data_IF_703102193645
#
_entry.id   IF_703102193645
#
_cell.length_a   1.000
_cell.length_b   1.000
_cell.length_c   1.000
_cell.angle_alpha   90.00
_cell.angle_beta   90.00
_cell.angle_gamma   90.00
#
_symmetry.space_group_name_H-M   'P 1'
#
loop_
_entity.id
_entity.type
_entity.pdbx_description
1 polymer ?
#
# COMPACT_ATOMS: atom_id res chain seq x y z
N UNK A 1 -0.17 -52.69 -25.90
CA UNK A 1 -1.78 -51.94 -25.92
C UNK A 1 -2.45 -51.93 -24.54
N UNK A 2 -1.88 -50.98 -23.80
CA UNK A 2 -2.36 -50.77 -22.87
C UNK A 2 -4.05 -49.64 -22.75
N UNK A 3 -4.90 -50.28 -22.14
CA UNK A 3 -6.16 -49.78 -21.57
C UNK A 3 -6.54 -49.65 -20.55
N UNK A 4 -6.23 -47.49 -20.30
CA UNK A 4 -7.01 -47.35 -19.46
C UNK A 4 -6.93 -47.53 -17.80
N UNK A 5 -6.83 -47.31 -16.79
CA UNK A 5 -6.89 -47.48 -15.56
C UNK A 5 -7.03 -46.02 -15.01
N UNK A 6 -7.91 -45.18 -14.97
CA UNK A 6 -8.29 -43.70 -14.38
C UNK A 6 -8.00 -43.93 -12.73
N UNK A 7 -7.34 -43.29 -11.87
CA UNK A 7 -7.53 -43.29 -10.86
C UNK A 7 -7.46 -41.36 -10.49
N UNK A 8 -8.61 -40.86 -9.84
CA UNK A 8 -8.77 -39.65 -9.38
C UNK A 8 -8.40 -39.36 -8.29
N UNK A 9 -7.32 -38.79 -7.34
CA UNK A 9 -7.55 -38.24 -6.25
C UNK A 9 -6.75 -36.87 -6.27
N UNK A 10 -8.61 -35.88 -5.73
CA UNK A 10 -8.42 -34.59 -5.12
C UNK A 10 -8.60 -34.81 -4.16
N UNK A 11 -7.95 -34.05 -2.92
CA UNK A 11 -8.41 -33.05 -2.19
C UNK A 11 -7.05 -32.11 -1.50
N UNK A 12 -7.16 -30.44 -1.23
CA UNK A 12 -6.08 -29.66 -0.76
C UNK A 12 -7.18 -28.56 -1.31
N UNK A 13 -6.51 -28.22 -2.68
CA UNK A 13 -7.28 -27.15 -3.09
C UNK A 13 -8.77 -26.86 -2.80
N UNK A 14 -9.47 -27.84 -2.48
CA UNK A 14 -11.13 -28.26 -2.85
C UNK A 14 -11.40 -27.49 -1.78
N UNK A 15 -10.65 -27.68 -0.63
CA UNK A 15 -11.38 -27.03 0.74
C UNK A 15 -10.83 -25.73 1.10
N UNK A 16 -9.99 -25.40 0.85
CA UNK A 16 -9.59 -23.68 0.54
C UNK A 16 -10.50 -22.99 -0.01
N UNK A 17 -10.49 -23.19 -1.35
CA UNK A 17 -11.87 -23.01 -1.93
C UNK A 17 -13.20 -22.91 -1.26
N UNK A 18 -13.42 -23.74 -0.63
CA UNK A 18 -15.13 -24.10 -0.08
C UNK A 18 -14.94 -23.16 1.23
N UNK A 19 -13.53 -22.77 1.84
CA UNK A 19 -14.03 -22.04 3.05
C UNK A 19 -14.09 -20.62 2.67
N UNK A 20 -13.52 -20.07 1.32
CA UNK A 20 -13.45 -18.93 0.36
C UNK A 20 -15.15 -19.07 0.59
N UNK A 21 -15.29 -20.16 -0.25
CA UNK A 21 -16.75 -19.32 -0.89
C UNK A 21 -18.00 -19.24 0.70
N UNK A 22 -18.04 -20.02 1.75
CA UNK A 22 -18.21 -19.54 2.34
C UNK A 22 -18.22 -18.84 3.42
N UNK A 23 -17.12 -18.38 3.72
CA UNK A 23 -17.27 -16.72 4.22
C UNK A 23 -17.40 -15.44 3.18
N UNK A 24 -17.38 -16.10 2.13
CA UNK A 24 -17.99 -15.22 0.96
C UNK A 24 -19.85 -15.23 0.87
N UNK A 25 -20.27 -16.40 1.63
CA UNK A 25 -21.51 -16.47 2.04
C UNK A 25 -22.45 -15.81 3.64
N UNK A 26 -21.24 -15.52 4.75
CA UNK A 26 -21.24 -15.01 5.26
C UNK A 26 -21.65 -13.15 5.07
N UNK A 27 -20.93 -12.96 4.65
CA UNK A 27 -21.05 -11.90 3.81
C UNK A 27 -22.31 -11.20 3.19
N UNK A 28 -23.16 -12.53 2.87
CA UNK A 28 -24.53 -12.23 2.19
C UNK A 28 -25.58 -11.89 3.14
N UNK A 29 -25.48 -12.00 4.46
CA UNK A 29 -26.32 -11.82 5.57
C UNK A 29 -26.51 -10.58 6.42
N UNK A 30 -25.32 -9.85 6.08
CA UNK A 30 -25.64 -7.93 6.74
C UNK A 30 -25.80 -6.87 5.97
N UNK A 31 -27.11 -7.67 5.09
CA UNK A 31 -27.94 -6.36 4.55
C UNK A 31 -29.12 -6.59 4.56
N UNK A 32 -29.74 -6.57 5.89
CA UNK A 32 -31.33 -6.33 6.07
C UNK A 32 -31.54 -5.46 7.46
N UNK A 33 -31.42 -4.53 6.95
CA UNK A 33 -32.54 -3.22 7.49
C UNK A 33 -33.40 -2.69 6.30
N UNK A 34 -34.86 -3.76 6.36
CA UNK A 34 -35.98 -3.20 6.01
C UNK A 34 -36.95 -2.10 6.93
N UNK A 35 -37.34 -1.12 7.10
CA UNK A 35 -38.21 -0.19 7.67
C UNK A 35 -38.68 0.82 6.83
N UNK A 36 -39.89 0.91 6.43
CA UNK A 36 -40.54 1.78 6.15
C UNK A 36 -41.19 2.66 7.35
N UNK A 37 -41.03 4.01 7.12
CA UNK A 37 -41.96 4.55 7.76
C UNK A 37 -42.44 6.21 7.28
N UNK A 38 -42.95 6.63 6.21
CA UNK A 38 -42.97 8.20 6.52
C UNK A 38 -44.43 8.60 7.13
N UNK A 39 -44.29 9.45 7.83
CA UNK A 39 -45.03 10.54 7.70
C UNK A 39 -45.02 11.81 9.04
N UNK A 40 -44.45 13.11 7.93
CA UNK A 40 -44.66 14.48 8.79
C UNK A 40 -44.92 15.07 9.77
N UNK A 41 -44.60 15.95 10.32
CA UNK A 41 -44.65 17.02 10.99
C UNK A 41 -43.26 18.46 11.30
N UNK A 42 -43.63 19.52 10.26
CA UNK A 42 -42.45 20.44 10.54
C UNK A 42 -42.84 21.11 12.64
N UNK A 43 -41.64 22.01 12.63
CA UNK A 43 -41.60 22.91 13.17
C UNK A 43 -40.35 23.37 13.36
N UNK A 44 -40.83 25.18 12.62
CA UNK A 44 -39.60 25.92 12.32
C UNK A 44 -38.87 26.42 13.99
N UNK A 45 -38.28 26.60 14.14
CA UNK A 45 -37.75 28.17 15.60
C UNK A 45 -36.48 28.43 15.20
N UNK A 46 -35.91 29.75 14.97
CA UNK A 46 -35.06 30.46 14.67
C UNK A 46 -35.14 31.72 16.49
N UNK A 47 -33.43 31.62 16.45
CA UNK A 47 -33.16 32.79 17.96
C UNK A 47 -31.32 32.99 17.39
N UNK A 48 -31.13 33.40 16.90
CA UNK A 48 -30.75 35.20 17.18
C UNK A 48 -29.51 35.17 18.44
N UNK A 49 -28.52 35.97 17.73
CA UNK A 49 -27.70 36.84 18.19
C UNK A 49 -27.82 37.44 19.84
N UNK A 50 -26.61 37.55 19.97
CA UNK A 50 -26.96 38.57 21.35
C UNK A 50 -24.96 38.71 21.48
N UNK A 51 -23.98 39.81 21.69
CA UNK A 51 -23.03 40.46 21.82
C UNK A 51 -22.39 41.39 22.97
N UNK A 52 -21.49 41.26 23.35
CA UNK A 52 -20.49 41.89 24.12
C UNK A 52 -19.87 41.28 25.25
N UNK A 53 -19.16 42.09 26.27
CA UNK A 53 -17.87 43.50 26.10
C UNK A 53 -16.47 42.58 26.46
N UNK A 54 -15.55 43.44 26.05
CA UNK A 54 -14.41 43.24 26.01
C UNK A 54 -13.62 43.59 27.33
N UNK A 55 -12.31 43.19 28.26
CA UNK A 55 -11.13 43.96 28.73
C UNK A 55 -10.33 42.97 28.42
N UNK A 56 -8.99 43.05 27.67
CA UNK A 56 -7.87 44.37 27.40
C UNK A 56 -7.13 44.25 28.90
N UNK A 57 -5.98 43.17 28.47
CA UNK A 57 -4.77 44.21 28.99
C UNK A 57 -2.95 43.97 27.51
N UNK A 58 -2.59 44.94 27.18
CA UNK A 58 -2.08 44.87 25.90
C UNK A 58 -0.22 44.23 26.25
N UNK A 59 0.04 44.14 24.79
CA UNK A 59 1.32 44.30 24.45
C UNK A 59 1.81 42.88 24.01
N UNK A 60 2.33 42.61 22.56
CA UNK A 60 3.28 43.93 21.78
C UNK A 60 3.20 43.30 19.98
N UNK A 61 2.95 44.43 19.59
CA UNK A 61 2.68 44.09 18.02
C UNK A 61 3.91 43.79 17.31
N UNK A 62 4.17 43.06 16.55
CA UNK A 62 5.11 42.68 15.63
C UNK A 62 3.98 42.47 14.25
N UNK A 63 4.00 43.19 13.20
CA UNK A 63 3.65 42.54 11.86
C UNK A 63 4.72 42.25 10.81
N UNK A 64 4.03 40.68 11.09
CA UNK A 64 4.57 39.66 9.92
C UNK A 64 3.52 39.37 9.26
N UNK A 65 3.40 40.59 7.50
CA UNK A 65 2.90 40.16 6.72
C UNK A 65 2.93 38.56 5.87
N UNK A 66 1.44 38.16 6.03
CA UNK A 66 1.00 36.98 5.17
C UNK A 66 1.48 37.42 3.75
N UNK A 67 2.81 36.58 3.44
CA UNK A 67 3.39 36.47 2.05
C UNK A 67 2.38 35.34 1.56
N UNK A 68 1.04 34.69 0.85
CA UNK A 68 0.65 34.08 0.47
C UNK A 68 2.02 33.77 -0.72
N UNK A 69 2.77 32.60 0.23
CA UNK A 69 3.47 31.84 -1.19
C UNK A 69 3.03 30.94 -2.01
N UNK A 70 2.58 30.76 -2.88
CA UNK A 70 2.25 29.88 -4.08
C UNK A 70 2.99 29.10 -3.75
N UNK A 71 3.74 27.80 -3.30
CA UNK A 71 5.06 26.57 -3.17
C UNK A 71 4.33 26.53 -4.14
N UNK A 72 5.48 26.69 -5.25
CA UNK A 72 5.46 25.36 -6.13
C UNK A 72 4.93 24.01 -6.35
N UNK A 73 3.62 23.42 -6.63
CA UNK A 73 3.73 21.67 -6.95
C UNK A 73 4.87 21.35 -7.34
N UNK A 74 4.98 20.18 -6.77
CA UNK A 74 5.74 18.62 -7.11
C UNK A 74 5.52 19.13 -8.68
N UNK A 75 7.12 19.45 -9.40
CA UNK A 75 6.68 19.49 -10.92
C UNK A 75 6.72 18.20 -11.39
N UNK A 76 6.17 17.95 -11.92
CA UNK A 76 5.51 17.43 -13.22
C UNK A 76 6.24 18.03 -14.22
N UNK A 77 7.20 17.65 -14.88
CA UNK A 77 7.55 18.33 -15.89
C UNK A 77 6.21 19.10 -17.07
N UNK A 78 6.50 20.35 -17.11
CA UNK A 78 5.32 20.89 -17.23
C UNK A 78 5.01 20.69 -19.20
N UNK A 79 5.49 19.86 -19.43
CA UNK A 79 5.80 20.16 -20.82
C UNK A 79 5.63 18.34 -21.69
N UNK A 80 5.36 17.49 -20.85
CA UNK A 80 4.95 16.10 -21.31
C UNK A 80 3.36 16.23 -20.64
N UNK A 81 2.54 16.27 -21.87
CA UNK A 81 1.49 15.45 -21.53
C UNK A 81 1.46 14.03 -20.81
N UNK A 82 1.12 14.00 -19.59
CA UNK A 82 1.27 12.24 -19.03
C UNK A 82 -0.29 11.83 -19.95
N UNK A 83 -1.23 12.51 -20.38
CA UNK A 83 -2.29 11.54 -21.13
C UNK A 83 -2.10 10.83 -22.25
N UNK A 84 -0.91 10.52 -22.84
CA UNK A 84 -0.34 9.69 -23.45
C UNK A 84 0.07 8.11 -22.83
N UNK A 85 0.64 8.28 -21.38
CA UNK A 85 1.44 7.24 -20.82
C UNK A 85 0.20 6.17 -20.04
N UNK A 86 0.50 4.98 -20.32
CA UNK A 86 0.36 3.57 -20.07
C UNK A 86 0.88 3.47 -18.38
N UNK A 87 2.14 3.58 -18.31
CA UNK A 87 2.50 3.12 -16.96
C UNK A 87 3.56 4.63 -16.47
N UNK A 88 3.61 4.84 -15.27
CA UNK A 88 3.92 5.93 -14.59
C UNK A 88 5.02 5.22 -13.39
N UNK A 89 6.62 4.93 -13.34
CA UNK A 89 7.28 4.46 -12.62
C UNK A 89 8.38 5.17 -11.78
N UNK A 90 8.38 5.36 -10.57
CA UNK A 90 9.36 5.70 -9.97
C UNK A 90 10.46 4.64 -9.13
N UNK A 91 11.68 5.77 -9.25
CA UNK A 91 12.77 4.47 -8.30
C UNK A 91 13.14 5.10 -7.11
N UNK A 92 13.59 4.27 -6.37
CA UNK A 92 14.38 4.62 -5.07
C UNK A 92 14.81 3.45 -4.56
N UNK A 93 15.95 2.99 -5.38
CA UNK A 93 16.46 2.30 -4.84
C UNK A 93 17.34 2.02 -3.29
N UNK A 94 17.68 2.92 -3.02
CA UNK A 94 18.31 2.72 -1.40
C UNK A 94 19.02 2.13 -1.35
N UNK A 95 20.43 3.26 -2.05
CA UNK A 95 21.88 2.50 -2.17
C UNK A 95 22.64 2.64 -0.54
N UNK A 96 22.46 3.46 0.16
CA UNK A 96 23.11 3.48 1.51
C UNK A 96 22.86 2.12 2.08
N UNK A 97 21.00 2.11 2.07
CA UNK A 97 20.52 0.70 2.87
C UNK A 97 20.96 -0.49 2.54
N UNK A 98 22.63 -1.09 3.17
CA UNK A 98 23.10 -2.16 2.62
C UNK A 98 23.43 -2.90 3.41
N UNK A 99 23.23 -4.26 3.23
CA UNK A 99 24.21 -5.34 4.34
C UNK A 99 24.55 -6.29 3.27
N UNK A 100 26.07 -6.54 3.07
CA UNK A 100 26.35 -7.19 2.09
C UNK A 100 25.97 -8.55 2.32
N UNK A 101 26.06 -9.44 1.58
CA UNK A 101 25.30 -11.01 1.32
C UNK A 101 24.06 -11.20 1.91
N UNK A 102 23.45 -9.99 2.09
CA UNK A 102 21.90 -9.84 2.79
C UNK A 102 20.73 -10.15 1.00
N UNK A 103 20.08 -10.97 1.43
CA UNK A 103 18.70 -11.21 0.55
C UNK A 103 18.21 -9.87 0.23
N UNK A 104 17.89 -8.86 0.87
CA UNK A 104 17.35 -8.00 0.77
C UNK A 104 18.59 -6.76 0.77
N UNK A 105 18.99 -6.63 -0.37
CA UNK A 105 20.18 -5.97 -0.80
C UNK A 105 19.95 -4.80 -2.09
N UNK A 106 20.80 -3.56 -2.02
CA UNK A 106 20.57 -2.41 -2.91
C UNK A 106 20.57 -2.86 -4.63
N UNK A 107 21.38 -3.77 -4.63
CA UNK A 107 20.91 -4.53 -6.12
C UNK A 107 19.84 -5.12 -6.61
N UNK A 108 19.05 -5.22 -6.21
CA UNK A 108 17.79 -5.70 -6.46
C UNK A 108 16.85 -4.43 -7.28
N UNK A 109 16.91 -3.32 -6.94
CA UNK A 109 16.28 -2.39 -7.66
C UNK A 109 16.77 -2.00 -8.83
N UNK A 110 17.92 -1.96 -9.53
CA UNK A 110 19.04 -1.80 -10.24
C UNK A 110 18.71 -3.07 -11.58
N UNK A 111 18.23 -3.56 -10.55
CA UNK A 111 19.01 -5.73 -11.58
C UNK A 111 16.84 -5.15 -11.65
N UNK A 112 16.13 -4.79 -11.47
CA UNK A 112 14.80 -4.80 -12.55
C UNK A 112 15.18 -3.39 -13.32
N UNK A 113 15.64 -2.42 -13.05
CA UNK A 113 15.82 -1.09 -13.83
C UNK A 113 16.57 -1.68 -14.72
N UNK A 114 17.48 -2.16 -15.03
CA UNK A 114 18.58 -3.01 -15.78
C UNK A 114 17.59 -4.13 -16.50
N UNK A 115 16.72 -5.23 -15.92
CA UNK A 115 16.22 -5.47 -17.02
C UNK A 115 15.27 -4.91 -17.87
N UNK A 116 14.67 -4.09 -17.29
CA UNK A 116 13.37 -3.24 -18.14
C UNK A 116 14.28 -2.53 -19.33
N UNK A 117 15.61 -2.11 -18.92
CA UNK A 117 15.84 -1.30 -20.16
C UNK A 117 16.18 -2.51 -21.14
N UNK A 118 17.17 -3.74 -20.70
CA UNK A 118 17.29 -4.95 -21.77
C UNK A 118 15.77 -5.36 -22.11
N UNK A 119 14.88 -5.62 -22.41
CA UNK A 119 13.63 -5.88 -22.85
C UNK A 119 13.13 -4.66 -23.22
N UNK A 120 13.74 -3.24 -23.72
CA UNK A 120 13.04 -2.58 -24.54
C UNK A 120 12.01 -2.09 -23.39
N UNK A 121 11.69 -1.78 -22.42
CA UNK A 121 10.68 -1.67 -21.76
C UNK A 121 10.65 0.02 -20.95
N UNK A 122 11.82 0.23 -21.18
CA UNK A 122 11.89 1.94 -20.49
C UNK A 122 11.65 2.96 -21.19
N UNK A 123 11.75 3.90 -20.57
CA UNK A 123 11.34 5.70 -21.71
C UNK A 123 11.74 5.54 -22.73
N UNK A 124 12.79 5.28 -22.93
CA UNK A 124 14.28 5.25 -23.86
C UNK A 124 13.89 4.70 -25.36
N UNK A 125 13.11 3.46 -25.25
CA UNK A 125 12.23 2.65 -26.14
C UNK A 125 10.76 2.76 -26.16
N UNK A 126 10.41 3.04 -25.19
CA UNK A 126 8.76 2.82 -25.16
C UNK A 126 8.06 4.69 -25.37
N UNK A 127 9.11 5.40 -25.54
CA UNK A 127 8.63 7.21 -25.62
C UNK A 127 7.88 7.39 -24.04
N UNK A 128 6.47 7.86 -25.06
CA UNK A 128 5.09 8.26 -24.14
C UNK A 128 4.61 7.53 -23.63
N UNK A 129 4.65 6.33 -23.62
CA UNK A 129 4.06 5.13 -23.11
C UNK A 129 4.20 4.74 -21.87
N UNK A 130 5.64 5.16 -21.73
CA UNK A 130 6.36 4.61 -20.22
C UNK A 130 6.93 5.92 -20.06
N UNK A 131 6.36 6.33 -18.62
CA UNK A 131 7.03 7.40 -17.92
C UNK A 131 8.03 7.37 -16.62
N UNK A 132 9.14 7.64 -16.43
CA UNK A 132 9.69 7.68 -15.20
C UNK A 132 9.51 8.96 -14.76
N UNK A 133 8.54 9.03 -13.23
CA UNK A 133 8.75 10.00 -12.40
C UNK A 133 9.96 10.46 -11.71
N UNK A 134 10.80 11.26 -12.01
CA UNK A 134 11.97 11.70 -11.62
C UNK A 134 11.91 12.98 -10.45
N UNK A 135 12.72 12.73 -9.64
CA UNK A 135 12.75 14.07 -8.68
C UNK A 135 11.68 14.44 -7.72
N UNK A 136 10.80 13.43 -7.27
CA UNK A 136 10.00 13.24 -6.26
C UNK A 136 10.45 13.35 -4.91
N UNK A 137 9.33 14.02 -4.00
CA UNK A 137 10.24 14.59 -2.65
C UNK A 137 9.50 12.72 -1.48
N UNK A 138 10.78 12.97 -0.90
CA UNK A 138 10.68 11.74 0.10
C UNK A 138 9.23 12.16 1.29
N UNK A 139 8.94 10.96 1.49
CA UNK A 139 7.52 11.42 2.29
C UNK A 139 7.92 12.39 3.49
N UNK A 140 6.93 13.27 4.08
CA UNK A 140 6.84 13.43 5.55
C UNK A 140 6.73 12.55 6.62
N UNK A 141 7.63 13.13 8.00
CA UNK A 141 7.07 12.35 9.32
C UNK A 141 5.27 12.45 9.07
N UNK A 142 4.47 13.37 8.68
CA UNK A 142 3.31 13.30 9.24
C UNK A 142 2.63 12.22 8.12
N UNK A 143 3.42 11.67 6.79
CA UNK A 143 2.98 10.61 6.08
C UNK A 143 3.04 9.64 6.76
N UNK A 144 4.17 9.60 7.10
CA UNK A 144 4.64 8.26 7.81
C UNK A 144 3.81 8.01 9.58
N UNK A 145 3.53 9.01 10.16
CA UNK A 145 2.89 8.90 11.90
C UNK A 145 1.67 8.61 11.42
N UNK A 146 0.86 9.00 9.98
CA UNK A 146 -0.47 8.52 9.36
C UNK A 146 -0.77 7.06 9.81
N UNK A 147 0.47 5.81 9.62
CA UNK A 147 0.44 4.23 9.88
C UNK A 147 1.21 4.05 11.36
N UNK A 148 2.48 4.96 11.57
CA UNK A 148 3.07 4.40 12.36
C UNK A 148 2.92 5.59 13.69
N UNK A 149 3.43 4.87 14.64
CA UNK A 149 3.25 5.75 16.05
C UNK A 149 4.44 6.65 16.05
N UNK A 150 4.31 7.97 16.59
CA UNK A 150 5.13 8.93 16.43
C UNK A 150 6.14 8.25 17.12
N UNK A 151 6.32 7.55 18.48
CA UNK A 151 7.57 7.01 19.09
C UNK A 151 8.29 6.36 17.97
N UNK A 152 7.31 5.18 17.44
CA UNK A 152 8.58 4.71 16.51
C UNK A 152 9.31 5.40 15.49
N UNK A 153 8.59 6.52 15.10
CA UNK A 153 8.84 7.01 13.69
C UNK A 153 10.96 7.91 14.84
N UNK A 154 10.37 8.70 15.84
CA UNK A 154 11.40 9.16 16.57
C UNK A 154 12.45 8.15 17.17
N UNK A 155 11.77 7.04 17.24
CA UNK A 155 12.84 5.97 17.89
C UNK A 155 13.92 5.43 16.69
N UNK A 156 12.96 5.40 15.16
CA UNK A 156 13.86 4.76 14.61
C UNK A 156 15.07 5.99 13.90
N UNK A 157 14.48 7.52 14.04
CA UNK A 157 15.41 8.18 13.69
C UNK A 157 16.86 8.56 14.61
N UNK A 158 16.52 8.15 16.21
CA UNK A 158 17.80 8.59 17.15
C UNK A 158 18.28 6.54 16.53
N UNK A 159 17.62 5.98 16.55
CA UNK A 159 18.68 4.61 16.21
C UNK A 159 20.16 4.89 14.96
N UNK A 160 19.51 5.64 13.68
CA UNK A 160 19.99 6.04 12.82
C UNK A 160 21.60 6.64 13.61
N UNK A 161 21.44 7.38 14.82
CA UNK A 161 22.64 7.87 15.49
C UNK A 161 23.60 6.78 16.15
N UNK A 162 23.08 5.71 16.56
CA UNK A 162 23.74 4.29 16.79
C UNK A 162 24.68 3.71 15.40
N UNK A 163 23.84 3.81 14.40
CA UNK A 163 24.13 3.08 13.34
C UNK A 163 25.35 3.97 12.55
N UNK A 164 25.63 5.18 12.70
CA UNK A 164 26.39 6.27 12.45
C UNK A 164 27.82 5.74 12.91
N UNK A 165 28.03 4.84 14.29
CA UNK A 165 29.00 5.16 14.89
C UNK A 165 29.13 3.58 15.11
N UNK A 166 28.39 2.06 14.45
CA UNK A 166 28.34 1.03 14.92
C UNK A 166 28.15 0.07 13.27
N UNK A 167 27.84 1.46 12.09
CA UNK A 167 27.85 0.39 10.97
C UNK A 167 26.45 -0.23 10.55
N UNK A 168 26.67 -1.11 10.70
CA UNK A 168 25.15 -1.63 10.86
C UNK A 168 24.80 -2.65 12.00
N UNK A 169 23.51 -2.12 12.44
CA UNK A 169 22.60 -2.33 13.57
C UNK A 169 21.64 -3.24 13.47
N UNK A 170 21.19 -4.01 13.99
CA UNK A 170 20.07 -5.29 14.49
C UNK A 170 18.36 -4.38 15.05
N UNK A 171 17.91 -3.81 14.07
CA UNK A 171 16.83 -3.57 15.43
C UNK A 171 16.12 -5.04 16.45
N UNK A 172 16.14 -4.61 17.48
CA UNK A 172 15.85 -5.74 18.34
C UNK A 172 13.78 -5.83 18.24
N UNK A 173 13.25 -6.39 18.29
CA UNK A 173 11.95 -7.45 18.08
C UNK A 173 11.30 -7.02 16.68
N UNK A 174 12.14 -6.70 15.67
CA UNK A 174 11.63 -6.63 14.02
C UNK A 174 11.92 -7.62 13.32
N UNK A 175 12.40 -9.02 13.77
CA UNK A 175 13.18 -10.16 13.36
C UNK A 175 13.98 -9.59 12.37
N UNK A 176 14.54 -10.18 11.38
CA UNK A 176 15.90 -10.04 10.18
C UNK A 176 16.09 -8.60 9.92
N UNK A 177 15.42 -7.43 10.82
CA UNK A 177 15.74 -6.04 9.85
C UNK A 177 17.04 -5.63 9.96
N UNK A 178 17.63 -5.35 9.51
CA UNK A 178 19.07 -4.95 9.70
C UNK A 178 19.03 -3.19 9.68
N UNK A 179 19.61 -2.23 9.92
CA UNK A 179 19.51 -0.77 9.53
C UNK A 179 20.84 -0.36 9.46
N UNK A 180 21.17 0.74 8.68
CA UNK A 180 22.73 1.64 8.37
C UNK A 180 22.06 3.13 8.99
N UNK A 181 23.30 3.75 8.34
CA UNK A 181 22.74 5.50 8.78
C UNK A 181 21.81 6.00 7.93
N UNK A 182 22.04 5.18 6.93
CA UNK A 182 20.99 5.99 5.86
C UNK A 182 19.88 5.31 5.40
N UNK A 183 19.17 4.14 6.25
CA UNK A 183 17.84 3.64 6.44
C UNK A 183 16.68 4.23 6.70
N UNK A 184 16.78 5.12 7.43
CA UNK A 184 15.78 5.91 7.64
C UNK A 184 15.21 7.07 6.64
N UNK A 185 16.12 7.91 5.86
CA UNK A 185 15.93 8.74 4.67
C UNK A 185 16.02 7.93 3.20
N UNK A 186 16.14 6.78 3.60
CA UNK A 186 16.11 6.14 1.93
C UNK A 186 14.47 5.75 2.48
N UNK A 187 13.94 4.96 3.27
CA UNK A 187 12.90 4.57 3.53
C UNK A 187 12.00 5.58 3.54
N UNK A 188 11.82 6.86 3.88
CA UNK A 188 11.19 7.69 3.70
C UNK A 188 11.22 8.52 2.20
N UNK A 189 12.31 8.28 1.63
CA UNK A 189 12.13 8.35 -0.25
C UNK A 189 11.64 7.38 -0.61
N UNK A 190 11.58 5.89 -0.60
CA UNK A 190 10.66 4.65 -0.56
C UNK A 190 9.37 5.09 -0.61
N UNK A 191 8.93 5.52 0.65
CA UNK A 191 7.29 5.71 1.08
C UNK A 191 6.87 7.05 -0.40
N UNK A 192 7.75 8.13 -0.44
CA UNK A 192 7.66 9.42 -1.24
C UNK A 192 7.04 9.01 -2.82
N UNK A 193 7.76 7.98 -2.98
CA UNK A 193 7.93 7.29 -4.23
C UNK A 193 6.18 6.75 -4.90
N UNK A 194 5.39 6.11 -3.50
CA UNK A 194 4.33 5.70 -3.37
C UNK A 194 3.25 6.76 -3.47
N UNK A 195 3.40 8.05 -2.68
CA UNK A 195 2.36 8.67 -2.71
C UNK A 195 3.14 10.04 -4.13
N UNK A 196 3.71 9.92 -4.72
CA UNK A 196 3.99 10.89 -5.89
C UNK A 196 3.33 9.88 -6.79
N UNK A 197 3.44 9.18 -7.11
CA UNK A 197 2.77 7.94 -7.72
C UNK A 197 1.33 8.06 -7.64
N UNK A 198 1.05 8.32 -6.31
CA UNK A 198 -0.72 8.51 -6.28
C UNK A 198 -1.01 9.54 -7.12
N UNK A 199 -0.31 10.89 -6.06
CA UNK A 199 -0.73 12.41 -7.32
C UNK A 199 -0.86 12.09 -8.84
N UNK A 200 0.44 11.54 -9.42
CA UNK A 200 0.12 11.59 -10.95
C UNK A 200 -1.00 10.72 -11.45
N UNK A 201 -0.95 9.77 -10.72
CA UNK A 201 -1.83 8.56 -11.48
C UNK A 201 -3.85 9.24 -11.11
N UNK A 202 -3.70 10.22 -9.84
CA UNK A 202 -4.94 10.50 -9.85
C UNK A 202 -5.46 11.87 -10.31
N UNK A 203 -4.51 12.90 -10.84
CA UNK A 203 -4.58 13.98 -11.59
C UNK A 203 -4.86 13.40 -13.00
N UNK A 204 -4.13 12.19 -13.78
CA UNK A 204 -4.64 11.73 -14.90
C UNK A 204 -5.74 11.35 -14.94
N UNK A 205 -6.34 10.28 -13.68
CA UNK A 205 -7.70 10.08 -13.87
C UNK A 205 -8.66 10.97 -14.08
N UNK A 206 -8.63 12.60 -13.63
CA UNK A 206 -9.80 14.06 -13.95
C UNK A 206 -9.56 13.96 -15.60
N UNK A 207 -8.43 13.39 -16.21
CA UNK A 207 -8.23 13.75 -17.64
C UNK A 207 -8.81 12.27 -18.04
N UNK A 208 -8.42 11.56 -18.17
CA UNK A 208 -8.79 10.47 -19.10
C UNK A 208 -9.20 8.79 -18.23
N UNK A 209 -10.10 8.79 -18.93
CA UNK A 209 -11.19 7.75 -18.63
C UNK A 209 -10.31 6.09 -18.50
N UNK A 210 -9.10 5.89 -18.86
CA UNK A 210 -7.97 4.98 -19.45
C UNK A 210 -6.98 5.65 -18.47
N UNK A 211 -6.71 6.44 -17.19
CA UNK A 211 -5.17 6.51 -16.67
C UNK A 211 -4.28 5.75 -16.48
N UNK A 212 -2.96 5.95 -16.57
CA UNK A 212 -1.68 5.66 -16.43
C UNK A 212 -1.93 4.27 -14.95
N UNK A 213 -1.52 3.52 -15.08
CA UNK A 213 -0.79 2.17 -14.13
C UNK A 213 0.60 2.94 -12.86
N UNK A 214 0.65 3.31 -12.01
CA UNK A 214 1.69 3.79 -11.13
C UNK A 214 2.23 2.57 -10.33
N UNK A 215 3.86 2.40 -11.00
CA UNK A 215 4.73 1.21 -10.53
C UNK A 215 6.03 1.76 -9.70
N UNK A 216 6.00 1.51 -8.24
CA UNK A 216 7.02 2.07 -7.42
C UNK A 216 8.40 0.97 -7.31
N UNK A 217 9.27 1.33 -7.85
CA UNK A 217 10.85 0.45 -7.73
C UNK A 217 11.20 0.78 -6.76
N UNK A 218 10.91 0.34 -5.22
CA UNK A 218 11.08 0.81 -4.26
C UNK A 218 12.34 0.10 -2.69
N UNK A 219 13.12 0.38 -2.47
CA UNK A 219 13.23 0.09 -1.21
C UNK A 219 13.92 1.08 -0.33
N UNK A 220 13.51 0.71 1.29
CA UNK A 220 13.41 -0.60 1.55
C UNK A 220 11.72 -0.99 1.68
N UNK A 221 11.29 -2.07 1.52
CA UNK A 221 10.33 -2.75 1.94
C UNK A 221 9.37 -2.58 2.72
N UNK A 222 7.66 -2.52 2.31
CA UNK A 222 7.27 -2.21 3.20
C UNK A 222 5.96 -3.00 4.25
N UNK A 223 5.46 -4.00 3.29
CA UNK A 223 3.89 -4.36 3.86
C UNK A 223 4.26 -5.13 5.04
N UNK A 224 5.89 -5.62 5.86
CA UNK A 224 5.50 -6.20 6.68
C UNK A 224 6.18 -5.46 8.06
N UNK A 225 6.13 -3.77 7.75
CA UNK A 225 5.77 -2.68 9.11
C UNK A 225 5.14 -2.70 9.47
N UNK A 226 4.58 -3.00 11.20
CA UNK A 226 3.18 -3.15 11.68
C UNK A 226 3.71 -1.11 12.66
N UNK A 227 2.56 -0.81 12.78
CA UNK A 227 2.55 0.49 13.20
C UNK A 227 3.49 0.77 14.78
N UNK A 228 3.93 -0.11 15.21
CA UNK A 228 4.82 0.00 16.49
C UNK A 228 6.20 -0.28 15.84
N UNK A 229 6.42 -0.62 14.78
CA UNK A 229 7.69 -0.96 14.32
C UNK A 229 8.33 -1.86 13.04
N UNK A 230 9.71 -2.03 12.92
CA UNK A 230 10.11 -2.29 11.82
C UNK A 230 9.99 -4.25 11.58
N UNK A 231 9.58 -5.17 10.62
CA UNK A 231 9.84 -6.25 10.62
C UNK A 231 9.77 -6.54 9.30
N UNK A 232 10.33 -8.36 9.10
CA UNK A 232 10.65 -8.62 7.92
C UNK A 232 11.13 -7.90 7.05
N UNK A 233 12.44 -6.93 6.92
CA UNK A 233 13.43 -6.18 6.22
C UNK A 233 12.14 -4.72 6.26
N UNK A 234 10.85 -4.77 6.38
CA UNK A 234 10.23 -3.94 6.35
C UNK A 234 10.39 -2.21 7.19
N UNK A 235 10.26 -1.37 7.01
CA UNK A 235 11.00 0.07 8.05
C UNK A 235 10.14 0.69 7.77
N UNK A 236 9.23 1.13 6.71
CA UNK A 236 8.01 1.68 7.21
C UNK A 236 6.76 1.24 6.06
N UNK A 237 5.96 1.02 6.31
CA UNK A 237 4.60 0.20 5.39
C UNK A 237 3.58 1.00 4.38
N UNK A 238 5.10 1.20 3.38
CA UNK A 238 4.95 2.19 2.23
C UNK A 238 3.38 1.86 1.41
N UNK A 239 2.99 1.26 1.37
CA UNK A 239 1.49 0.62 0.74
C UNK A 239 0.41 1.21 1.62
N UNK A 240 0.69 1.08 3.15
CA UNK A 240 -0.44 1.91 4.08
C UNK A 240 -0.28 3.34 3.69
N UNK A 241 1.11 3.50 4.07
CA UNK A 241 1.10 5.00 3.52
C UNK A 241 0.53 5.59 2.41
N UNK A 242 0.66 4.92 1.56
CA UNK A 242 0.12 5.59 0.42
C UNK A 242 -1.78 5.24 0.51
N UNK A 243 -2.23 4.55 1.00
CA UNK A 243 -3.44 4.44 1.51
C UNK A 243 -4.12 5.50 2.37
N UNK A 244 -3.64 5.98 3.32
CA UNK A 244 -3.60 6.83 4.10
C UNK A 244 -3.37 8.45 3.27
N UNK A 245 -2.11 8.66 2.21
CA UNK A 245 -2.61 9.52 1.30
C UNK A 245 -3.46 10.04 0.40
N UNK A 246 -3.56 8.72 0.28
CA UNK A 246 -5.16 8.44 -1.30
C UNK A 246 -5.98 9.33 -0.37
N UNK A 247 -6.27 8.59 0.72
CA UNK A 247 -7.64 9.09 1.59
C UNK A 247 -7.68 10.62 1.65
N UNK A 248 -6.70 11.09 2.80
CA UNK A 248 -6.43 12.32 3.43
C UNK A 248 -6.61 13.65 2.20
N UNK A 249 -5.54 13.16 1.02
CA UNK A 249 -4.90 14.17 0.27
C UNK A 249 -5.95 14.58 -1.28
N UNK A 250 -6.53 13.21 -1.59
CA UNK A 250 -7.51 12.64 -2.38
C UNK A 250 -8.67 12.31 -2.49
N UNK A 251 -9.62 12.26 -1.07
CA UNK A 251 -10.77 12.00 -0.72
C UNK A 251 -11.31 10.44 -1.23
N UNK A 252 -10.31 9.69 -1.70
CA UNK A 252 -10.48 8.32 -2.08
C UNK A 252 -10.82 7.55 -0.85
N UNK A 253 -12.29 7.44 -0.23
CA UNK A 253 -12.45 6.76 0.86
C UNK A 253 -11.84 4.94 1.10
N UNK A 254 -12.69 4.73 0.08
CA UNK A 254 -12.29 3.16 0.08
C UNK A 254 -11.14 2.62 -1.27
N UNK A 255 -10.28 2.15 -0.05
CA UNK A 255 -9.04 1.86 -0.89
C UNK A 255 -9.10 -0.20 -0.87
N UNK A 256 -8.64 -0.56 -2.06
CA UNK A 256 -8.59 -1.85 -1.96
C UNK A 256 -7.07 -1.98 -2.02
N UNK A 257 -6.03 -2.96 -1.09
CA UNK A 257 -5.19 -3.67 -0.85
C UNK A 257 -5.04 -5.11 -0.99
N UNK A 258 -4.07 -5.14 -2.17
CA UNK A 258 -4.17 -6.56 -3.07
C UNK A 258 -2.24 -7.15 -2.31
N UNK A 259 -2.27 -7.61 -1.84
CA UNK A 259 -0.81 -8.77 -1.25
C UNK A 259 -0.42 -9.76 -2.13
N UNK A 260 0.19 -9.88 -3.01
CA UNK A 260 0.94 -11.18 -3.74
C UNK A 260 2.21 -11.46 -3.10
N UNK A 261 2.91 -10.57 -2.45
CA UNK A 261 3.81 -11.75 -2.12
C UNK A 261 3.63 -12.78 -1.29
N UNK A 262 4.86 -13.91 -1.26
CA UNK A 262 5.19 -14.83 -0.10
C UNK A 262 4.33 -14.67 0.70
N UNK A 263 4.80 -13.78 1.58
CA UNK A 263 4.80 -13.56 2.77
C UNK A 263 3.70 -12.80 3.02
N UNK A 264 2.84 -12.96 4.10
CA UNK A 264 2.02 -12.26 4.42
C UNK A 264 2.33 -10.88 4.91
N UNK A 265 1.35 -10.02 4.42
CA UNK A 265 1.79 -8.34 5.16
C UNK A 265 1.34 -7.74 5.82
N UNK A 266 1.53 -8.73 7.35
CA UNK A 266 1.02 -8.27 8.59
C UNK A 266 1.10 -6.76 9.02
N UNK A 267 2.00 -6.22 8.65
CA UNK A 267 2.05 -4.73 8.83
C UNK A 267 1.08 -3.85 8.34
N UNK A 268 0.75 -4.22 7.02
CA UNK A 268 -0.84 -3.37 6.29
C UNK A 268 -1.66 -4.37 7.02
N UNK A 269 -1.69 -5.16 7.11
CA UNK A 269 -2.81 -6.06 8.16
C UNK A 269 -3.23 -5.51 9.67
N UNK A 270 -2.40 -5.10 10.62
CA UNK A 270 -2.39 -4.66 11.58
C UNK A 270 -2.55 -3.28 10.90
N UNK A 271 -2.56 -2.46 10.42
CA UNK A 271 -2.50 -1.25 10.17
C UNK A 271 -3.94 -0.78 9.73
N UNK A 272 -5.00 -2.11 9.24
CA UNK A 272 -6.09 -1.78 8.76
C UNK A 272 -7.22 -2.43 8.92
N UNK A 273 -7.16 -3.17 10.11
CA UNK A 273 -7.54 -4.48 10.77
C UNK A 273 -9.19 -3.97 11.25
N UNK A 274 -8.90 -2.69 11.96
CA UNK A 274 -10.81 -2.15 12.20
C UNK A 274 -10.99 -1.14 11.00
N UNK A 275 -10.35 -1.13 9.80
CA UNK A 275 -10.65 0.19 8.90
C UNK A 275 -11.88 -0.81 7.95
N UNK A 276 -13.08 -0.01 7.89
CA UNK A 276 -13.95 -0.30 7.00
C UNK A 276 -13.87 0.16 5.49
N UNK A 277 -12.69 1.15 5.60
CA UNK A 277 -12.51 2.16 4.32
C UNK A 277 -11.38 1.16 3.51
N UNK A 278 -10.93 0.21 4.09
CA UNK A 278 -9.24 -0.57 3.54
C UNK A 278 -9.97 -1.79 3.33
N UNK A 279 -9.86 -2.41 2.64
CA UNK A 279 -9.82 -3.91 2.41
C UNK A 279 -8.48 -4.26 1.99
N UNK A 280 -7.77 -4.90 2.83
CA UNK A 280 -6.79 -5.59 2.56
C UNK A 280 -7.08 -7.03 2.52
N UNK A 281 -6.50 -7.99 1.11
CA UNK A 281 -6.48 -9.17 0.86
C UNK A 281 -4.97 -9.33 0.76
N UNK A 282 -4.56 -10.55 1.22
CA UNK A 282 -3.52 -11.11 1.31
C UNK A 282 -3.45 -12.84 0.11
N UNK A 283 -2.74 -13.33 -1.03
CA UNK A 283 -2.47 -14.38 -0.91
C UNK A 283 -0.95 -14.55 -0.78
N UNK A 284 -0.45 -15.75 0.69
CA UNK A 284 0.45 -15.90 1.07
C UNK A 284 0.44 -17.43 1.02
N UNK A 285 2.11 -17.57 1.06
CA UNK A 285 2.39 -19.14 1.25
C UNK A 285 2.16 -19.53 3.46
N UNK A 286 1.25 -20.57 3.30
CA UNK A 286 1.31 -21.13 4.28
C UNK A 286 1.91 -21.77 5.37
N UNK A 287 1.82 -21.45 6.22
CA UNK A 287 3.25 -21.73 7.68
C UNK A 287 4.55 -20.77 7.18
N UNK A 288 4.85 -20.13 5.97
CA UNK A 288 6.10 -19.51 6.18
C UNK A 288 5.89 -18.08 6.92
N UNK A 289 7.22 -17.62 6.95
CA UNK A 289 7.30 -15.92 7.89
C UNK A 289 6.26 -15.16 7.07
N UNK A 290 5.61 -14.19 8.48
CA UNK A 290 5.68 -14.70 9.36
C UNK A 290 5.12 -15.32 10.30
N UNK A 291 4.54 -16.50 9.91
CA UNK A 291 3.19 -17.49 11.05
C UNK A 291 2.06 -16.70 11.18
N UNK A 292 1.58 -15.52 10.56
CA UNK A 292 0.12 -14.99 10.55
C UNK A 292 -0.72 -15.03 9.16
N UNK A 293 -1.81 -14.27 9.28
CA UNK A 293 -2.51 -14.59 8.15
C UNK A 293 -3.43 -15.44 8.22
N UNK A 294 -3.93 -15.99 9.04
CA UNK A 294 -5.09 -17.09 9.17
C UNK A 294 -6.24 -16.81 8.38
N UNK A 295 -6.95 -17.95 8.01
CA UNK A 295 -8.19 -17.71 7.28
C UNK A 295 -9.35 -17.29 7.73
N UNK A 296 -9.57 -17.28 9.32
CA UNK A 296 -10.37 -16.45 10.37
C UNK A 296 -10.15 -15.38 10.73
N UNK A 297 -9.18 -15.09 10.29
CA UNK A 297 -8.91 -13.64 10.76
C UNK A 297 -9.09 -12.59 9.61
N UNK A 298 -10.72 -11.57 10.14
CA UNK A 298 -11.26 -10.98 8.97
C UNK A 298 -11.42 -9.95 8.99
N UNK A 299 -10.47 -9.18 10.20
CA UNK A 299 -10.85 -7.62 10.60
C UNK A 299 -11.61 -7.79 11.91
N UNK A 300 -11.67 -7.09 12.65
CA UNK A 300 -12.28 -6.58 13.69
C UNK A 300 -13.13 -5.25 13.84
N UNK A 301 -14.06 -4.96 15.07
CA UNK A 301 -14.55 -3.56 14.65
C UNK A 301 -15.86 -3.80 13.61
N UNK A 302 -15.45 -1.98 13.07
CA UNK A 302 -16.32 -1.96 12.35
C UNK A 302 -15.03 -2.28 10.80
N UNK A 303 -14.24 -2.95 10.95
CA UNK A 303 -13.11 -3.26 10.16
C UNK A 303 -13.77 -4.90 9.50
N UNK A 304 -14.28 -5.40 10.60
CA UNK A 304 -15.27 -6.71 10.16
C UNK A 304 -15.67 -6.91 8.50
N UNK A 305 -14.81 -8.45 8.04
CA UNK A 305 -15.11 -8.46 6.77
C UNK A 305 -14.10 -7.70 5.64
N UNK A 306 -13.18 -6.80 5.98
CA UNK A 306 -12.29 -6.18 4.85
C UNK A 306 -10.86 -6.16 5.27
N UNK A 307 -10.75 -7.79 5.96
CA UNK A 307 -9.41 -8.28 5.80
C UNK A 307 -9.82 -9.87 4.82
N UNK A 308 -9.47 -10.18 3.99
CA UNK A 308 -9.32 -11.86 3.75
C UNK A 308 -8.03 -11.81 3.59
N UNK A 309 -7.59 -13.02 4.34
CA UNK A 309 -6.33 -13.91 3.90
C UNK A 309 -6.15 -15.48 3.26
N UNK A 310 -5.61 -15.29 2.37
CA UNK A 310 -5.23 -16.06 1.49
C UNK A 310 -4.18 -17.39 1.84
N UNK A 311 -3.79 -18.57 2.51
CA UNK A 311 -2.92 -19.00 3.30
C UNK A 311 -3.23 -20.38 2.05
N UNK A 312 -2.08 -20.20 1.12
CA UNK A 312 -1.98 -21.08 -0.24
C UNK A 312 -0.93 -22.08 0.47
N UNK A 313 -0.76 -23.56 -0.37
CA UNK A 313 0.07 -24.49 -0.23
C UNK A 313 1.43 -23.87 -0.80
N UNK A 314 2.39 -24.07 -0.27
CA UNK A 314 3.60 -24.12 -1.15
C UNK A 314 4.04 -24.53 -2.43
N UNK A 315 4.41 -24.33 -3.31
CA UNK A 315 4.36 -24.39 -4.71
C UNK A 315 3.54 -24.13 -5.80
N UNK A 316 2.16 -23.57 -4.87
CA UNK A 316 0.97 -22.79 -5.80
C UNK A 316 1.68 -22.07 -6.80
N UNK A 317 1.78 -22.22 -7.90
CA UNK A 317 2.20 -21.52 -9.37
C UNK A 317 0.29 -20.74 -10.16
N UNK A 318 0.87 -20.41 -11.06
CA UNK A 318 0.16 -20.00 -12.05
C UNK A 318 -1.09 -19.81 -11.93
N UNK A 319 -1.95 -21.27 -12.21
CA UNK A 319 -3.12 -21.40 -12.12
C UNK A 319 -3.66 -21.79 -10.85
N UNK A 320 -3.02 -21.15 -9.51
CA UNK A 320 -3.61 -21.30 -8.47
C UNK A 320 -3.56 -19.90 -8.50
N UNK A 321 -3.10 -19.01 -8.73
CA UNK A 321 -2.90 -17.31 -8.59
C UNK A 321 -4.21 -17.10 -9.87
N UNK A 322 -4.33 -17.92 -10.69
CA UNK A 322 -5.58 -17.32 -11.95
C UNK A 322 -6.64 -17.70 -11.13
N UNK A 323 -6.71 -18.50 -10.22
CA UNK A 323 -8.37 -19.37 -9.74
C UNK A 323 -8.63 -18.39 -8.28
N UNK A 324 -7.32 -17.64 -8.10
CA UNK A 324 -7.82 -16.90 -7.04
C UNK A 324 -8.22 -15.61 -7.25
N UNK A 325 -7.53 -15.17 -8.59
CA UNK A 325 -7.80 -13.71 -9.11
C UNK A 325 -9.71 -13.84 -9.74
N UNK A 326 -9.28 -15.06 -10.10
CA UNK A 326 -10.75 -14.74 -10.92
C UNK A 326 -12.12 -15.51 -9.66
N UNK A 327 -11.95 -15.87 -9.06
CA UNK A 327 -12.74 -16.35 -8.33
C UNK A 327 -12.99 -15.91 -6.79
N UNK A 328 -11.81 -14.64 -6.31
CA UNK A 328 -11.71 -14.12 -5.24
C UNK A 328 -11.40 -12.53 -5.37
N UNK A 329 -10.05 -12.37 -5.93
CA UNK A 329 -9.86 -10.79 -5.84
C UNK A 329 -11.33 -9.93 -6.83
N UNK A 330 -11.40 -10.50 -8.23
CA UNK A 330 -12.11 -9.60 -9.02
C UNK A 330 -13.68 -9.80 -8.31
N UNK A 331 -14.47 -10.85 -7.80
CA UNK A 331 -15.73 -10.55 -6.77
C UNK A 331 -15.49 -9.54 -5.89
N UNK A 332 -14.39 -9.86 -4.91
CA UNK A 332 -14.24 -9.15 -3.95
C UNK A 332 -14.26 -7.26 -4.29
N UNK A 333 -12.76 -6.89 -5.65
CA UNK A 333 -13.24 -5.84 -6.00
C UNK A 333 -14.15 -5.17 -6.33
N UNK A 334 -15.55 -5.97 -6.95
CA UNK A 334 -16.49 -5.68 -7.50
C UNK A 334 -17.76 -5.14 -6.56
N UNK A 335 -17.70 -5.83 -5.28
CA UNK A 335 -18.63 -5.49 -4.35
C UNK A 335 -17.92 -4.73 -3.44
N UNK A 336 -16.55 -4.65 -3.37
CA UNK A 336 -16.03 -3.30 -1.84
C UNK A 336 -16.23 -2.31 -3.13
N UNK A 337 -16.15 -1.84 -4.31
CA UNK A 337 -16.24 -0.86 -4.79
C UNK A 337 -15.01 0.27 -4.88
N UNK A 338 -14.17 -0.41 -4.84
CA UNK A 338 -12.77 0.80 -4.56
C UNK A 338 -12.58 1.25 -5.40
N UNK A 339 -12.70 3.20 -4.70
CA UNK A 339 -11.80 4.27 -5.43
C UNK A 339 -10.48 4.27 -5.58
N UNK A 340 -9.68 3.23 -5.59
CA UNK A 340 -8.17 2.99 -5.66
C UNK A 340 -7.92 1.55 -5.37
N UNK A 341 -7.46 0.71 -6.21
CA UNK A 341 -6.60 -0.50 -5.96
C UNK A 341 -5.20 -0.65 -6.05
N UNK A 342 -4.49 -0.83 -4.45
CA UNK A 342 -3.01 -0.70 -4.29
C UNK A 342 -2.78 -2.21 -4.12
N UNK A 343 -1.34 -2.42 -4.78
CA UNK A 343 -0.96 -3.74 -5.02
C UNK A 343 0.09 -3.49 -4.14
N UNK A 344 0.58 -4.82 -2.69
CA UNK A 344 2.02 -5.31 -2.70
C UNK A 344 2.43 -6.04 -3.76
N UNK A 345 3.00 -6.13 -4.74
CA UNK A 345 3.95 -6.89 -5.53
C UNK A 345 4.98 -7.37 -5.37
N UNK A 346 4.81 -8.58 -4.62
CA UNK A 346 6.51 -9.01 -3.85
C UNK A 346 6.12 -9.83 -4.74
N UNK A 347 7.54 -10.44 -5.21
CA UNK A 347 7.81 -11.37 -6.38
C UNK A 347 8.80 -12.09 -5.68
N UNK A 348 8.62 -12.97 -5.14
CA UNK A 348 9.64 -13.79 -4.39
C UNK A 348 9.58 -15.63 -4.63
N UNK A 349 8.55 -15.53 -5.07
CA UNK A 349 8.23 -17.14 -5.48
C UNK A 349 8.61 -17.60 -7.23
N UNK A 350 9.42 -17.00 -7.82
CA UNK A 350 10.47 -17.79 -8.59
C UNK A 350 11.65 -18.59 -8.03
N UNK A 351 12.07 -19.82 -8.99
CA UNK A 351 13.13 -20.81 -8.03
C UNK A 351 14.23 -20.61 -7.62
N UNK A 352 14.77 -19.48 -8.14
CA UNK A 352 16.24 -18.95 -7.93
C UNK A 352 15.86 -17.40 -6.80
N UNK A 353 15.74 -17.08 -5.69
CA UNK A 353 16.50 -16.69 -4.50
C UNK A 353 16.17 -15.43 -4.52
N UNK A 354 15.51 -14.62 -5.18
CA UNK A 354 15.40 -13.42 -5.34
C UNK A 354 14.04 -12.89 -4.86
N UNK A 355 13.81 -12.23 -3.51
CA UNK A 355 12.92 -11.46 -3.26
C UNK A 355 12.79 -10.08 -4.04
N UNK A 356 11.49 -9.95 -4.73
CA UNK A 356 11.33 -8.38 -5.48
C UNK A 356 10.23 -7.92 -4.60
N UNK A 357 10.07 -6.82 -4.38
CA UNK A 357 9.09 -5.91 -4.09
C UNK A 357 8.85 -4.87 -4.51
N UNK A 358 7.39 -4.96 -5.10
CA UNK A 358 7.39 -3.87 -6.14
C UNK A 358 5.77 -3.08 -5.70
N UNK A 359 4.90 -2.37 -6.29
CA UNK A 359 3.79 -1.31 -5.66
C UNK A 359 3.35 -1.08 -7.07
N UNK A 360 1.99 -1.45 -7.15
CA UNK A 360 1.07 -1.26 -8.21
C UNK A 360 -0.01 -0.40 -7.67
N UNK A 361 -0.30 0.38 -8.69
CA UNK A 361 -0.92 1.46 -8.33
C UNK A 361 -2.19 1.48 -9.42
N UNK A 362 -3.42 1.05 -9.33
CA UNK A 362 -4.80 0.87 -10.16
C UNK A 362 -6.26 1.44 -9.32
N UNK A 363 -6.73 2.38 -10.69
CA UNK A 363 -7.29 3.34 -10.57
C UNK A 363 -8.90 2.75 -11.48
N UNK A 364 -9.81 1.86 -10.87
CA UNK A 364 -10.91 1.84 -11.29
C UNK A 364 -11.53 2.80 -11.08
N UNK A 365 -12.08 3.68 -12.67
CA UNK A 365 -13.75 3.68 -12.84
C UNK A 365 -14.71 2.98 -12.92
N UNK A 366 -15.26 2.74 -12.28
CA UNK A 366 -16.62 1.78 -12.75
C UNK A 366 -17.27 3.09 -13.52
N UNK A 367 -17.70 1.89 -14.53
CA UNK A 367 -18.74 3.00 -15.76
C UNK A 367 -20.12 2.92 -14.99
#
# INVERSE_FOLDING_TARGET
MELLAVSFSSSLAGNALFLARQHLCKWKNHSRFDLEAKFVRNKILNKSLRRGRRCLSEKTEASISCSTGTGEDPLIPVNKKLSDARVIYAVAPAMGHNQESHPESHFRVPSIVNALEKWELSPKFRGLEVIELENFNAASSNDIASVHTRAYVSGLEKAMDQASKQGIILIEGSGPTYATVDTFQESLVAAGAGIALIDAVVAESKISKSPPVGFALIRPPGHHAIPKGPMGFCVFGNVAVAARYAQRSHGLKRVFIIDFDVHHGNGTNDAFYDDPDIFFLSTHQDGSYPGTGKFEEVGHGDGEGTTLNLPLPGGSGDTAMRTVFDEIIVPCAQRFKPDIILVSAGKSAIHDGNILHACILYSTTCE
#
